data_IF_289365785738
#
_entry.id   IF_289365785738
#
_cell.length_a   1.000
_cell.length_b   1.000
_cell.length_c   1.000
_cell.angle_alpha   90.00
_cell.angle_beta   90.00
_cell.angle_gamma   90.00
#
_symmetry.space_group_name_H-M   'P 1'
#
loop_
_entity.id
_entity.type
_entity.pdbx_description
1 polymer ?
#
# COMPACT_ATOMS: atom_id res chain seq x y z
N UNK A 1 -17.86 58.74 -68.91
CA UNK A 1 -18.73 58.58 -67.82
C UNK A 1 -18.07 57.34 -66.90
N UNK A 2 -17.34 57.32 -66.41
CA UNK A 2 -16.92 56.11 -65.51
C UNK A 2 -18.02 55.18 -64.48
N UNK A 3 -18.49 54.37 -64.76
CA UNK A 3 -18.96 53.32 -63.47
C UNK A 3 -18.49 53.33 -62.29
N UNK A 4 -19.33 53.60 -61.19
CA UNK A 4 -18.54 53.22 -59.55
C UNK A 4 -18.72 52.03 -59.69
N UNK A 5 -17.60 51.36 -58.61
CA UNK A 5 -17.89 49.60 -58.23
C UNK A 5 -18.68 49.78 -56.95
N UNK A 6 -19.13 48.96 -56.52
CA UNK A 6 -20.08 48.29 -55.52
C UNK A 6 -19.05 48.12 -54.53
N UNK A 7 -20.11 48.18 -52.97
CA UNK A 7 -19.02 47.93 -51.82
C UNK A 7 -19.33 46.14 -51.37
N UNK A 8 -17.81 45.91 -51.29
CA UNK A 8 -17.56 44.87 -50.35
C UNK A 8 -18.50 44.96 -49.11
N UNK A 9 -19.12 43.46 -49.05
CA UNK A 9 -19.63 42.64 -47.89
C UNK A 9 -18.51 42.45 -46.45
N UNK A 10 -19.28 42.80 -45.28
CA UNK A 10 -18.35 42.46 -44.50
C UNK A 10 -17.89 41.09 -43.85
N UNK A 11 -16.41 40.01 -44.01
CA UNK A 11 -16.50 39.43 -43.86
C UNK A 11 -16.35 38.83 -42.19
N UNK A 12 -17.46 37.90 -41.59
CA UNK A 12 -17.42 37.66 -40.59
C UNK A 12 -16.13 36.78 -39.83
N UNK A 13 -15.80 37.12 -38.50
CA UNK A 13 -14.19 36.93 -37.73
C UNK A 13 -14.90 35.21 -37.71
N UNK A 14 -13.93 34.36 -37.55
CA UNK A 14 -13.59 32.91 -37.40
C UNK A 14 -13.66 32.82 -35.89
N UNK A 15 -15.10 31.73 -35.83
CA UNK A 15 -15.13 31.03 -34.47
C UNK A 15 -13.57 30.48 -33.82
N UNK A 16 -13.59 30.97 -32.76
CA UNK A 16 -12.34 30.20 -32.07
C UNK A 16 -13.15 28.78 -31.68
N UNK A 17 -12.99 27.98 -31.85
CA UNK A 17 -13.40 26.54 -31.56
C UNK A 17 -12.27 26.31 -30.34
N UNK A 18 -12.58 26.41 -29.15
CA UNK A 18 -11.61 25.98 -27.87
C UNK A 18 -12.18 24.63 -27.75
N UNK A 19 -11.13 23.70 -27.99
CA UNK A 19 -11.10 22.14 -28.27
C UNK A 19 -10.68 21.88 -26.33
N UNK A 20 -11.44 21.52 -25.65
CA UNK A 20 -11.03 20.90 -24.76
C UNK A 20 -10.49 19.58 -24.63
N UNK A 21 -9.38 19.48 -24.06
CA UNK A 21 -8.68 18.42 -24.27
C UNK A 21 -9.66 17.26 -23.56
N UNK A 22 -10.62 16.38 -24.57
CA UNK A 22 -10.97 15.17 -23.43
C UNK A 22 -10.10 14.04 -24.46
N UNK A 23 -9.07 13.29 -23.25
CA UNK A 23 -8.55 12.39 -22.69
C UNK A 23 -9.09 11.59 -21.98
N UNK A 24 -9.59 10.41 -21.79
CA UNK A 24 -9.55 9.82 -20.69
C UNK A 24 -8.03 9.46 -20.24
N UNK A 25 -7.59 9.60 -18.83
CA UNK A 25 -6.49 9.45 -18.42
C UNK A 25 -6.64 7.96 -18.36
N UNK A 26 -5.46 7.30 -19.63
CA UNK A 26 -5.34 5.88 -18.81
C UNK A 26 -5.40 5.52 -18.16
N UNK A 27 -6.20 4.42 -17.62
CA UNK A 27 -6.12 3.45 -16.30
C UNK A 27 -4.44 3.01 -16.18
N UNK A 28 -3.76 2.94 -17.11
CA UNK A 28 -1.67 3.34 -17.57
C UNK A 28 -1.38 4.06 -16.07
N UNK A 29 -1.91 5.27 -15.76
CA UNK A 29 -0.93 6.16 -14.91
C UNK A 29 -1.45 6.67 -13.50
N UNK A 30 -1.64 5.36 -12.97
CA UNK A 30 -2.59 5.30 -11.46
C UNK A 30 -1.40 4.26 -10.99
N UNK A 31 0.02 4.34 -10.70
CA UNK A 31 0.44 3.15 -10.28
C UNK A 31 0.94 3.76 -8.78
N UNK A 32 0.88 2.98 -7.94
CA UNK A 32 1.25 3.35 -6.55
C UNK A 32 2.32 4.04 -6.16
N UNK A 33 3.25 3.43 -6.79
CA UNK A 33 4.63 3.76 -6.11
C UNK A 33 4.79 5.47 -7.30
N UNK A 34 4.25 6.07 -7.76
CA UNK A 34 3.90 7.58 -8.42
C UNK A 34 3.01 8.70 -7.44
N UNK A 35 2.47 7.88 -6.30
CA UNK A 35 1.60 8.30 -5.46
C UNK A 35 2.18 8.27 -3.94
N UNK A 36 3.05 8.77 -4.34
CA UNK A 36 3.85 9.75 -2.50
C UNK A 36 3.17 10.28 -1.47
N UNK A 37 2.65 10.89 -2.42
CA UNK A 37 1.32 11.66 -1.28
C UNK A 37 0.23 10.84 -0.48
N UNK A 38 0.11 9.79 -0.51
CA UNK A 38 -0.70 8.75 -0.10
C UNK A 38 0.32 7.91 0.57
N UNK A 39 1.50 8.09 0.32
CA UNK A 39 1.93 6.96 0.97
C UNK A 39 2.74 7.70 2.58
N UNK A 40 3.11 9.02 2.19
CA UNK A 40 3.73 9.89 2.95
C UNK A 40 2.57 10.46 3.99
N UNK A 41 0.99 9.81 3.87
CA UNK A 41 -0.26 10.32 4.60
C UNK A 41 -0.50 9.18 5.40
N UNK A 42 0.32 8.38 6.01
CA UNK A 42 -0.07 6.91 6.82
C UNK A 42 0.77 8.01 8.57
N UNK A 43 2.05 8.65 8.32
CA UNK A 43 2.40 9.44 9.23
C UNK A 43 1.89 10.24 10.26
N UNK A 44 0.81 10.23 9.52
CA UNK A 44 -0.22 11.65 10.72
C UNK A 44 -0.72 11.16 11.80
N UNK A 45 -1.36 9.64 11.85
CA UNK A 45 -1.46 9.40 13.46
C UNK A 45 -0.79 7.42 13.45
N UNK A 46 0.77 7.94 13.40
CA UNK A 46 1.45 6.57 13.79
C UNK A 46 0.98 5.79 14.90
N UNK A 47 0.90 6.55 15.93
CA UNK A 47 -0.18 5.69 16.96
C UNK A 47 -0.73 4.48 16.94
N UNK A 48 -2.07 5.64 15.96
CA UNK A 48 -3.15 4.96 15.63
C UNK A 48 -2.58 3.75 14.87
N UNK A 49 -2.04 3.92 13.87
CA UNK A 49 -1.29 2.66 12.53
C UNK A 49 -0.62 1.64 13.32
N UNK A 50 -0.14 2.22 14.42
CA UNK A 50 0.68 0.89 15.30
C UNK A 50 -0.54 -0.03 16.05
N UNK A 51 -1.10 0.74 16.60
CA UNK A 51 -2.08 0.16 17.25
C UNK A 51 -3.34 -0.31 16.61
N UNK A 52 -4.12 -0.22 15.73
CA UNK A 52 -4.83 -0.84 15.02
C UNK A 52 -4.32 -1.53 13.60
N UNK A 53 -3.27 -1.06 13.27
CA UNK A 53 -3.42 -2.71 12.32
C UNK A 53 -2.87 -4.00 12.20
N UNK A 54 -3.56 -4.94 12.02
CA UNK A 54 -3.09 -6.12 12.47
C UNK A 54 -1.44 -6.50 12.13
N UNK A 55 -1.41 -7.19 13.17
CA UNK A 55 -0.01 -8.44 12.78
C UNK A 55 -0.12 -9.28 11.69
N UNK A 56 1.17 -9.80 11.38
CA UNK A 56 0.97 -10.83 10.47
C UNK A 56 1.49 -11.96 11.03
N UNK A 57 0.74 -13.38 10.37
CA UNK A 57 0.98 -14.51 11.16
C UNK A 57 2.43 -14.68 11.10
N UNK A 58 2.56 -15.66 12.83
CA UNK A 58 3.91 -16.36 12.78
C UNK A 58 4.41 -17.40 12.20
N UNK A 59 3.49 -17.75 11.70
CA UNK A 59 3.90 -19.15 10.31
C UNK A 59 4.54 -18.44 9.39
N UNK A 60 4.28 -17.18 9.01
CA UNK A 60 5.03 -16.13 7.91
C UNK A 60 6.50 -16.15 8.90
N UNK A 61 6.47 -15.19 9.69
CA UNK A 61 7.33 -15.06 10.27
C UNK A 61 8.85 -15.97 10.27
N UNK A 62 8.15 -16.98 11.13
CA UNK A 62 8.89 -18.44 11.32
C UNK A 62 9.17 -19.12 10.18
N UNK A 63 8.31 -18.97 8.71
CA UNK A 63 8.79 -19.48 7.25
C UNK A 63 10.22 -18.35 6.92
N UNK A 64 10.05 -17.17 6.84
CA UNK A 64 10.68 -16.09 6.31
C UNK A 64 12.23 -16.20 7.50
N UNK A 65 12.18 -16.56 8.71
CA UNK A 65 13.40 -17.05 9.26
C UNK A 65 14.41 -18.06 8.79
N UNK A 66 13.46 -19.67 8.74
CA UNK A 66 13.70 -20.83 8.27
C UNK A 66 14.21 -20.93 6.68
N UNK A 67 14.02 -19.77 6.07
CA UNK A 67 14.26 -19.62 4.79
C UNK A 67 15.37 -18.94 4.36
N UNK A 68 15.88 -17.57 5.70
CA UNK A 68 16.78 -16.99 5.31
C UNK A 68 18.14 -17.73 5.47
N UNK A 69 19.11 -17.38 5.36
CA UNK A 69 20.15 -18.62 5.58
C UNK A 69 21.00 -17.62 6.96
N UNK A 70 20.75 -16.63 7.00
CA UNK A 70 21.26 -16.13 8.69
C UNK A 70 20.06 -15.05 8.86
N UNK A 71 20.37 -14.36 10.58
CA UNK A 71 19.63 -13.64 11.13
C UNK A 71 19.52 -11.66 10.63
N UNK A 72 20.33 -11.63 10.22
CA UNK A 72 20.60 -10.37 9.12
C UNK A 72 19.48 -9.91 8.48
N UNK A 73 18.39 -9.13 9.38
CA UNK A 73 16.90 -8.73 8.11
C UNK A 73 16.96 -7.08 7.76
N UNK A 74 16.56 -6.63 6.61
CA UNK A 74 15.94 -5.37 6.40
C UNK A 74 14.44 -5.33 5.94
N UNK A 75 14.25 -4.53 6.85
CA UNK A 75 12.52 -4.21 6.84
C UNK A 75 12.26 -3.19 5.98
N UNK A 76 12.51 -3.03 4.26
CA UNK A 76 11.80 -1.93 3.64
C UNK A 76 10.42 -1.39 3.15
N UNK A 77 10.56 -0.25 4.15
CA UNK A 77 9.06 0.46 4.36
C UNK A 77 8.59 0.23 5.81
N UNK A 78 9.18 -0.19 6.62
CA UNK A 78 9.30 -0.73 8.34
C UNK A 78 8.11 0.22 8.85
N UNK A 79 7.48 1.44 8.04
CA UNK A 79 6.09 1.81 8.70
C UNK A 79 6.88 2.29 10.24
N UNK A 80 5.50 1.69 11.10
CA UNK A 80 5.79 1.62 12.55
C UNK A 80 6.95 0.51 13.38
N UNK A 81 7.25 -0.65 12.28
CA UNK A 81 8.04 -1.37 12.95
C UNK A 81 7.26 -2.61 13.10
N UNK A 82 5.86 -3.04 12.53
CA UNK A 82 5.35 -4.06 13.29
C UNK A 82 5.93 -5.41 12.94
N UNK A 83 6.27 -5.65 11.40
CA UNK A 83 6.76 -6.96 10.91
C UNK A 83 8.27 -6.94 11.35
N UNK A 84 9.01 -5.81 11.74
CA UNK A 84 10.14 -5.61 12.38
C UNK A 84 10.45 -6.07 14.17
N UNK A 85 9.37 -5.63 14.75
CA UNK A 85 9.16 -6.12 15.91
C UNK A 85 8.92 -7.68 15.87
N UNK A 86 7.82 -8.57 14.84
CA UNK A 86 8.15 -9.63 14.92
C UNK A 86 8.86 -10.56 14.65
N UNK A 87 9.66 -9.84 13.88
CA UNK A 87 10.87 -10.59 13.35
C UNK A 87 12.21 -10.59 14.24
N UNK A 88 12.18 -9.41 15.28
CA UNK A 88 13.02 -8.94 16.04
C UNK A 88 12.55 -10.58 17.39
N UNK A 89 11.53 -10.59 17.49
CA UNK A 89 11.05 -11.40 18.63
C UNK A 89 11.30 -12.74 17.93
N UNK A 90 11.82 -12.86 17.25
CA UNK A 90 12.40 -14.66 16.16
C UNK A 90 13.61 -14.56 16.23
N UNK A 91 14.33 -13.61 16.91
CA UNK A 91 15.48 -14.11 16.80
C UNK A 91 16.23 -13.28 15.87
N UNK A 92 16.12 -12.18 14.77
CA UNK A 92 16.80 -11.90 14.18
C UNK A 92 17.22 -10.00 14.09
N UNK A 93 18.42 -10.00 13.74
CA UNK A 93 18.74 -8.69 13.89
C UNK A 93 17.86 -7.87 12.61
N UNK A 94 17.23 -6.72 12.97
CA UNK A 94 16.33 -6.16 12.10
C UNK A 94 16.67 -4.28 11.73
N UNK A 95 17.38 -3.98 10.33
CA UNK A 95 17.42 -2.39 9.73
C UNK A 95 15.79 -2.49 9.35
N UNK A 96 15.66 -1.61 9.78
CA UNK A 96 14.43 -0.86 9.24
C UNK A 96 14.70 0.33 8.18
N UNK A 97 14.12 0.63 6.81
CA UNK A 97 14.59 1.77 6.29
C UNK A 97 13.08 2.01 5.82
N UNK A 98 12.24 3.50 6.00
CA UNK A 98 11.11 4.03 6.26
C UNK A 98 11.29 5.86 5.18
N UNK A 99 11.00 6.11 4.85
CA UNK A 99 10.75 7.92 4.28
C UNK A 99 9.86 8.07 5.52
N UNK A 100 8.98 8.07 6.02
CA UNK A 100 8.58 8.90 7.14
C UNK A 100 8.49 8.79 8.07
N UNK A 101 9.81 10.22 8.80
CA UNK A 101 9.82 10.35 9.53
C UNK A 101 9.32 9.95 11.22
N UNK A 102 8.27 9.89 11.07
CA UNK A 102 7.24 10.18 12.40
C UNK A 102 7.08 8.60 12.55
N UNK A 103 6.68 7.71 11.50
CA UNK A 103 6.38 6.11 11.52
C UNK A 103 7.69 5.91 11.93
N UNK A 104 9.48 6.16 11.74
CA UNK A 104 10.49 5.58 12.09
C UNK A 104 10.79 5.62 13.56
N UNK A 105 10.43 7.25 13.28
CA UNK A 105 10.76 7.37 15.23
C UNK A 105 10.08 6.57 16.06
N UNK A 106 8.47 6.51 15.71
CA UNK A 106 8.10 5.50 16.85
C UNK A 106 7.98 4.36 16.66
N UNK A 107 8.48 3.42 15.67
CA UNK A 107 9.31 2.27 15.39
C UNK A 107 10.35 2.05 16.17
N UNK A 108 11.53 2.81 15.92
CA UNK A 108 12.64 3.18 17.65
C UNK A 108 12.33 3.25 18.58
N UNK A 109 11.21 4.15 18.63
CA UNK A 109 10.70 4.01 20.55
C UNK A 109 10.04 2.77 20.59
N UNK A 110 9.25 1.78 19.99
CA UNK A 110 8.48 1.29 20.51
C UNK A 110 9.33 -0.25 20.65
N UNK A 111 10.18 -0.40 19.76
CA UNK A 111 11.65 -1.68 20.16
C UNK A 111 13.04 -0.61 20.01
N UNK A 112 13.20 -0.69 21.03
CA UNK A 112 15.14 -0.39 20.82
C UNK A 112 16.32 -1.11 20.57
N UNK A 113 15.83 -2.58 20.06
CA UNK A 113 16.04 -3.46 19.42
C UNK A 113 16.26 -3.77 17.82
N UNK A 114 15.19 -2.38 17.43
CA UNK A 114 15.27 -2.05 15.42
C UNK A 114 15.84 -0.87 15.59
N UNK A 115 16.79 -0.53 14.61
CA UNK A 115 17.27 0.12 14.16
C UNK A 115 16.49 0.83 12.52
N UNK A 116 16.79 1.72 12.78
CA UNK A 116 15.49 2.65 11.26
C UNK A 116 16.37 3.81 11.01
N UNK A 117 16.68 3.22 9.40
CA UNK A 117 17.65 4.60 8.44
C UNK A 117 16.10 5.46 7.39
N UNK A 118 16.22 6.85 8.18
CA UNK A 118 15.04 7.43 7.70
C UNK A 118 15.35 7.69 5.78
N UNK A 119 14.66 7.04 5.29
CA UNK A 119 15.24 7.37 4.04
C UNK A 119 14.31 6.20 2.63
N UNK A 120 14.10 6.57 1.51
CA UNK A 120 13.58 5.96 0.59
C UNK A 120 14.26 4.81 -0.26
N UNK A 121 13.75 3.53 -0.14
CA UNK A 121 14.75 2.91 -0.40
C UNK A 121 15.60 2.97 -1.22
N UNK A 122 14.73 3.56 -2.50
CA UNK A 122 15.76 3.82 -4.19
C UNK A 122 16.77 4.61 -3.64
N UNK A 123 16.78 5.30 -2.86
CA UNK A 123 17.51 6.61 -2.38
C UNK A 123 19.02 6.03 -0.88
N UNK A 124 18.25 5.38 -0.76
CA UNK A 124 19.15 4.60 0.45
C UNK A 124 20.74 4.14 0.07
N UNK A 125 21.25 4.52 1.05
CA UNK A 125 22.96 4.19 0.50
C UNK A 125 23.38 3.04 1.66
N UNK A 126 23.08 1.42 1.53
CA UNK A 126 23.43 0.63 2.10
C UNK A 126 24.86 0.21 2.72
N UNK A 127 26.22 1.27 2.19
CA UNK A 127 27.39 1.06 2.27
C UNK A 127 28.12 -0.29 2.27
N UNK A 128 28.63 -0.84 3.19
CA UNK A 128 29.17 -2.07 3.03
C UNK A 128 28.03 -3.54 3.34
N UNK A 129 26.53 -2.79 4.27
CA UNK A 129 25.80 -3.90 4.47
C UNK A 129 24.99 -4.82 4.36
N UNK A 130 25.23 -5.98 4.13
CA UNK A 130 24.36 -6.92 3.12
C UNK A 130 23.57 -7.99 4.81
N UNK A 131 22.65 -8.42 4.30
CA UNK A 131 21.30 -8.94 4.49
C UNK A 131 20.98 -10.38 4.01
N UNK A 132 20.62 -11.33 5.08
CA UNK A 132 20.02 -12.54 5.01
C UNK A 132 18.88 -12.35 3.95
N UNK A 133 17.90 -11.53 4.77
CA UNK A 133 16.74 -11.34 4.11
C UNK A 133 16.53 -9.91 3.91
N UNK A 134 15.98 -9.77 2.86
CA UNK A 134 15.23 -7.98 2.45
C UNK A 134 13.45 -8.61 2.59
N UNK A 135 12.65 -8.26 3.66
CA UNK A 135 10.99 -8.10 3.90
C UNK A 135 10.45 -6.71 3.46
N UNK A 136 9.33 -6.78 2.92
CA UNK A 136 8.82 -5.89 2.93
C UNK A 136 7.00 -6.16 3.53
N UNK A 137 6.73 -5.27 4.23
CA UNK A 137 5.15 -5.58 5.26
C UNK A 137 4.55 -4.60 4.35
N UNK A 138 3.38 -4.86 3.15
CA UNK A 138 2.24 -4.29 2.87
C UNK A 138 2.62 -2.49 2.11
N UNK A 139 4.24 -2.43 2.35
CA UNK A 139 4.78 -1.24 1.40
C UNK A 139 5.42 -1.55 0.36
N UNK A 140 5.82 -2.66 -0.30
CA UNK A 140 6.62 -2.93 -1.35
C UNK A 140 5.92 -2.37 -2.81
N UNK A 141 4.41 -2.04 -2.79
CA UNK A 141 3.72 -1.74 -3.97
C UNK A 141 3.78 0.31 -4.39
N UNK A 142 4.96 0.87 -3.34
CA UNK A 142 5.16 2.15 -3.17
C UNK A 142 6.54 2.27 -3.96
N UNK A 143 6.88 1.27 -4.04
CA UNK A 143 8.54 1.15 -4.51
C UNK A 143 8.23 0.74 -6.07
N UNK A 144 9.19 1.38 -6.94
CA UNK A 144 9.36 0.82 -8.33
C UNK A 144 9.58 -1.07 -8.28
N UNK A 145 8.95 -1.49 -8.86
CA UNK A 145 8.81 -2.99 -8.48
C UNK A 145 10.49 -3.66 -9.57
N UNK A 146 11.01 -2.86 -10.20
CA UNK A 146 12.49 -3.19 -10.55
C UNK A 146 13.74 -3.23 -10.43
N UNK A 147 13.25 -1.41 -10.43
CA UNK A 147 14.55 -1.09 -8.99
C UNK A 147 14.44 -1.51 -8.04
N UNK A 148 13.10 -1.63 -7.42
CA UNK A 148 13.72 -2.15 -6.05
C UNK A 148 14.11 -3.69 -5.52
N UNK A 149 13.68 -4.62 -6.70
CA UNK A 149 14.16 -5.85 -6.62
C UNK A 149 15.77 -5.82 -6.91
N UNK A 150 16.06 -4.76 -7.98
CA UNK A 150 17.35 -4.91 -8.25
C UNK A 150 18.26 -4.43 -7.24
N UNK A 151 17.86 -3.36 -6.46
CA UNK A 151 18.22 -2.68 -5.05
C UNK A 151 18.63 -3.92 -4.13
N UNK A 152 17.08 -4.56 -3.43
CA UNK A 152 17.47 -5.73 -2.92
C UNK A 152 17.67 -6.85 -3.35
N UNK A 153 18.70 -7.10 -4.56
CA UNK A 153 19.38 -8.04 -5.00
C UNK A 153 21.00 -7.64 -4.58
N UNK A 154 21.23 -6.08 -4.92
CA UNK A 154 22.45 -5.78 -4.47
C UNK A 154 22.82 -6.11 -2.72
N UNK A 155 21.76 -5.70 -2.42
CA UNK A 155 22.31 -5.81 -0.41
C UNK A 155 21.98 -7.31 0.13
N UNK A 156 21.09 -8.31 -0.81
CA UNK A 156 21.19 -9.80 0.00
C UNK A 156 22.65 -9.93 -0.26
N UNK A 157 22.93 -11.01 0.84
CA UNK A 157 24.13 -12.27 0.56
C UNK A 157 23.89 -13.13 -0.29
N UNK A 158 24.50 -14.04 -1.28
CA UNK A 158 24.06 -14.80 -1.85
C UNK A 158 23.19 -16.08 -1.29
N UNK A 159 22.24 -16.72 -1.75
CA UNK A 159 20.86 -16.90 -1.04
C UNK A 159 20.39 -16.23 -0.46
N UNK A 160 20.25 -15.23 -0.27
CA UNK A 160 19.37 -14.27 0.82
C UNK A 160 17.93 -14.66 0.54
N UNK A 161 16.96 -14.11 1.18
CA UNK A 161 15.90 -14.83 0.60
C UNK A 161 15.27 -12.87 0.72
N UNK A 162 14.79 -12.37 -0.65
CA UNK A 162 13.48 -11.76 -0.84
C UNK A 162 12.39 -12.31 -0.13
N UNK A 163 11.56 -11.42 0.35
CA UNK A 163 10.24 -11.85 0.73
C UNK A 163 8.96 -10.43 1.14
N UNK A 164 8.43 -10.40 -0.01
CA UNK A 164 7.04 -9.12 -0.13
C UNK A 164 5.72 -9.45 0.36
N UNK A 165 5.00 -8.85 1.15
CA UNK A 165 3.96 -9.77 2.00
C UNK A 165 2.57 -8.61 2.07
N UNK A 166 1.46 -9.03 1.90
CA UNK A 166 0.46 -8.25 2.10
C UNK A 166 -0.74 -9.06 3.05
N UNK A 167 -1.13 -8.30 4.12
CA UNK A 167 -2.79 -8.80 4.75
C UNK A 167 -3.66 -8.33 3.95
N UNK A 168 -4.39 -9.60 3.20
CA UNK A 168 -5.63 -9.05 2.72
C UNK A 168 -7.27 -9.22 3.30
N UNK A 169 -7.08 -8.48 3.85
CA UNK A 169 -8.85 -8.33 4.43
C UNK A 169 -9.98 -8.63 3.39
N UNK A 170 -10.63 -10.11 3.62
CA UNK A 170 -12.26 -10.10 3.04
C UNK A 170 -13.22 -9.71 3.62
N UNK A 171 -13.22 -8.08 3.45
CA UNK A 171 -14.58 -7.52 4.47
C UNK A 171 -16.22 -8.55 3.72
N UNK A 172 -17.44 -8.68 4.87
CA UNK A 172 -17.98 -9.01 4.58
C UNK A 172 -18.97 -7.92 3.50
N UNK A 173 -19.85 -8.67 3.07
CA UNK A 173 -20.60 -7.84 1.97
C UNK A 173 -21.44 -6.73 2.08
N UNK A 174 -21.86 -6.80 3.52
CA UNK A 174 -23.08 -5.92 4.23
C UNK A 174 -22.08 -4.60 4.26
N UNK A 175 -21.30 -4.87 5.23
CA UNK A 175 -20.10 -3.98 5.72
C UNK A 175 -19.72 -3.14 4.19
N UNK A 176 -18.98 -3.81 3.39
CA UNK A 176 -18.82 -3.18 2.55
C UNK A 176 -19.72 -2.21 1.24
N UNK A 177 -20.67 -2.57 1.66
CA UNK A 177 -22.21 -1.99 0.74
C UNK A 177 -22.53 -0.49 1.89
N UNK A 178 -22.43 -0.27 3.10
CA UNK A 178 -22.71 0.53 3.98
C UNK A 178 -21.77 1.59 3.72
N UNK A 179 -19.92 0.69 3.78
CA UNK A 179 -18.99 2.08 3.52
C UNK A 179 -18.74 2.62 2.13
N UNK A 180 -19.31 1.58 0.94
CA UNK A 180 -19.60 2.41 -0.38
C UNK A 180 -20.54 3.81 -0.09
N UNK A 181 -22.16 3.63 0.13
CA UNK A 181 -23.16 4.37 0.22
C UNK A 181 -22.90 5.57 0.84
N UNK A 182 -21.80 5.74 2.17
CA UNK A 182 -21.47 6.90 2.70
C UNK A 182 -20.25 7.53 1.88
N UNK A 183 -19.27 6.47 1.25
CA UNK A 183 -18.23 6.91 0.40
C UNK A 183 -18.62 7.91 -0.69
N UNK A 184 -19.51 7.10 -1.62
CA UNK A 184 -20.36 7.60 -2.42
C UNK A 184 -21.23 9.24 -2.35
N UNK A 185 -21.39 9.13 -1.31
CA UNK A 185 -22.58 9.83 -0.09
C UNK A 185 -21.45 11.13 -0.17
N UNK A 186 -20.34 10.92 0.29
CA UNK A 186 -19.53 12.23 1.07
C UNK A 186 -18.37 12.48 -0.41
N UNK A 187 -18.21 11.53 -1.27
CA UNK A 187 -17.40 11.85 -2.22
C UNK A 187 -17.86 11.62 -3.43
N UNK A 188 -18.69 12.35 -3.99
CA UNK A 188 -19.54 12.11 -5.12
C UNK A 188 -18.66 12.39 -6.15
N UNK A 189 -17.76 13.29 -6.13
CA UNK A 189 -16.66 13.46 -7.66
C UNK A 189 -16.00 12.75 -7.68
N UNK A 190 -15.61 11.60 -6.61
CA UNK A 190 -14.37 10.89 -6.57
C UNK A 190 -14.10 10.16 -7.52
N UNK A 191 -12.77 10.22 -8.86
CA UNK A 191 -12.86 9.20 -9.51
C UNK A 191 -12.14 7.98 -8.87
N UNK A 192 -12.61 7.26 -7.71
CA UNK A 192 -12.31 6.10 -7.72
C UNK A 192 -13.67 5.65 -7.11
N UNK A 193 -14.14 4.55 -7.71
CA UNK A 193 -15.07 3.38 -7.88
C UNK A 193 -15.01 2.96 -6.36
N UNK A 194 -15.79 3.64 -5.46
CA UNK A 194 -15.48 3.05 -3.89
C UNK A 194 -16.32 1.57 -3.97
N UNK A 195 -17.63 2.01 -4.39
CA UNK A 195 -18.16 0.41 -4.65
C UNK A 195 -17.85 -0.87 -5.20
N UNK A 196 -17.19 -0.63 -6.90
CA UNK A 196 -16.63 -1.51 -7.37
C UNK A 196 -15.25 -2.12 -6.60
N UNK A 197 -14.40 -1.12 -5.64
CA UNK A 197 -13.36 -1.44 -5.43
C UNK A 197 -13.50 -2.32 -4.27
N UNK A 198 -14.67 -2.04 -3.50
CA UNK A 198 -14.94 -2.36 -2.36
C UNK A 198 -15.71 -4.36 -2.42
N UNK A 199 -16.88 -4.00 -3.68
CA UNK A 199 -17.96 -5.41 -3.69
C UNK A 199 -16.87 -6.07 -4.84
N UNK A 200 -15.88 -5.53 -5.60
CA UNK A 200 -14.71 -6.66 -6.37
C UNK A 200 -13.88 -7.76 -4.85
N UNK A 201 -14.53 -9.07 -5.17
CA UNK A 201 -13.56 -10.19 -4.71
C UNK A 201 -11.95 -9.68 -4.05
N UNK A 202 -11.74 -9.58 -3.08
CA UNK A 202 -10.36 -8.90 -2.38
C UNK A 202 -9.43 -8.89 -3.14
N UNK A 203 -9.28 -10.48 -3.65
CA UNK A 203 -8.19 -10.82 -4.33
C UNK A 203 -7.78 -10.83 -5.63
N UNK A 204 -8.84 -9.61 -6.28
CA UNK A 204 -8.37 -9.24 -7.77
C UNK A 204 -7.27 -8.22 -7.82
N UNK A 205 -7.47 -6.37 -6.95
CA UNK A 205 -6.95 -6.06 -6.79
C UNK A 205 -5.36 -6.15 -6.27
N UNK A 206 -5.26 -6.79 -4.99
CA UNK A 206 -3.78 -8.06 -5.07
C UNK A 206 -3.27 -8.28 -6.04
N UNK A 207 -4.31 -9.49 -6.55
CA UNK A 207 -3.47 -10.19 -7.75
C UNK A 207 -2.39 -9.65 -8.73
N UNK A 208 -2.96 -8.72 -9.00
CA UNK A 208 -2.67 -7.48 -10.01
C UNK A 208 -0.95 -6.88 -9.04
N UNK A 209 -1.01 -6.73 -7.93
CA UNK A 209 -0.14 -6.37 -6.68
C UNK A 209 0.96 -6.84 -7.08
N UNK A 210 0.69 -8.70 -6.60
CA UNK A 210 1.23 -9.91 -6.82
C UNK A 210 2.43 -10.23 -7.64
N UNK A 211 1.42 -10.05 -8.77
CA UNK A 211 1.80 -10.64 -10.34
C UNK A 211 2.66 -9.24 -10.82
N UNK A 212 2.04 -7.95 -10.95
CA UNK A 212 3.39 -6.81 -11.03
C UNK A 212 5.04 -6.83 -10.14
N UNK A 213 4.60 -7.44 -9.19
CA UNK A 213 5.72 -7.76 -7.89
C UNK A 213 6.41 -9.04 -8.57
N UNK A 214 6.27 -9.96 -8.80
CA UNK A 214 6.69 -11.50 -9.41
C UNK A 214 7.00 -10.88 -10.74
N UNK A 215 6.70 -9.72 -11.74
CA UNK A 215 7.61 -9.42 -12.89
C UNK A 215 8.57 -8.67 -12.40
N UNK A 216 8.54 -7.79 -11.68
CA UNK A 216 9.62 -7.26 -10.92
C UNK A 216 10.95 -7.20 -10.80
N UNK A 217 10.45 -8.67 -9.91
CA UNK A 217 11.53 -9.82 -9.78
C UNK A 217 12.59 -10.49 -10.42
N UNK A 218 11.41 -10.89 -11.57
CA UNK A 218 12.12 -11.72 -13.01
C UNK A 218 12.73 -10.52 -13.60
N UNK A 219 12.26 -9.68 -13.48
CA UNK A 219 13.03 -8.69 -14.66
C UNK A 219 14.56 -8.29 -14.25
N UNK A 220 14.69 -7.85 -12.71
CA UNK A 220 15.46 -7.34 -12.05
C UNK A 220 16.61 -7.69 -11.91
N UNK A 221 16.91 -9.41 -12.44
CA UNK A 221 17.61 -9.87 -12.63
C UNK A 221 18.36 -10.56 -11.20
N UNK A 222 19.29 -11.44 -10.82
CA UNK A 222 20.29 -11.85 -9.90
C UNK A 222 18.57 -12.28 -9.05
N UNK A 223 17.71 -13.09 -9.35
CA UNK A 223 17.02 -13.86 -8.42
C UNK A 223 16.88 -15.09 -8.95
N UNK A 224 16.54 -16.36 -8.58
CA UNK A 224 15.48 -17.46 -9.21
C UNK A 224 14.31 -17.02 -9.56
N UNK A 225 13.77 -18.05 -9.46
CA UNK A 225 12.21 -17.98 -9.65
C UNK A 225 11.58 -17.43 -8.37
N UNK A 226 10.64 -16.74 -8.99
CA UNK A 226 9.98 -16.30 -7.47
C UNK A 226 8.35 -17.56 -6.59
N UNK A 227 8.34 -17.58 -6.08
CA UNK A 227 7.34 -18.77 -4.84
C UNK A 227 6.47 -17.54 -4.18
N UNK A 228 4.98 -17.71 -3.99
CA UNK A 228 4.08 -17.36 -4.10
C UNK A 228 3.75 -18.46 -2.71
N UNK A 229 3.65 -17.47 -0.96
CA UNK A 229 2.97 -18.37 0.08
C UNK A 229 1.43 -17.71 0.25
N UNK A 230 0.68 -18.13 1.11
CA UNK A 230 -0.69 -17.69 1.59
C UNK A 230 -0.55 -18.67 2.57
N UNK A 231 -1.14 -17.57 3.93
CA UNK A 231 -1.43 -17.77 4.89
C UNK A 231 -3.19 -17.53 5.09
N UNK A 232 -4.04 -18.57 5.50
CA UNK A 232 -5.25 -17.80 6.08
C UNK A 232 -5.60 -17.75 7.22
N UNK A 233 -6.36 -16.81 7.87
CA UNK A 233 -6.50 -16.39 9.25
C UNK A 233 -7.74 -15.38 9.40
N UNK A 234 -8.04 -15.37 10.67
CA UNK A 234 -9.12 -14.22 10.95
C UNK A 234 -8.73 -13.72 12.41
N UNK A 235 -9.67 -12.49 12.20
CA UNK A 235 -9.23 -11.83 13.70
C UNK A 235 -10.67 -11.27 13.66
N UNK A 236 -11.26 -11.30 15.20
CA UNK A 236 -12.84 -10.65 15.42
C UNK A 236 -12.37 -8.79 16.22
N UNK A 237 -12.98 -8.08 15.45
CA UNK A 237 -12.87 -6.55 15.58
C UNK A 237 -14.29 -6.23 16.74
N UNK A 238 -14.25 -5.73 17.73
CA UNK A 238 -14.78 -4.94 17.90
C UNK A 238 -15.15 -3.60 17.59
N UNK A 239 -16.26 -2.92 17.18
CA UNK A 239 -16.84 -1.60 16.73
C UNK A 239 -15.87 -0.96 17.03
N UNK A 240 -15.58 -0.63 17.99
CA UNK A 240 -14.25 0.62 18.43
C UNK A 240 -13.37 -0.19 17.70
N UNK A 241 -12.56 -1.54 17.73
CA UNK A 241 -11.38 -2.13 17.02
C UNK A 241 -11.46 -1.27 15.36
N UNK A 242 -12.51 -1.58 14.83
CA UNK A 242 -12.65 -1.46 13.40
C UNK A 242 -12.46 -0.03 13.16
N UNK A 243 -13.20 0.64 13.98
CA UNK A 243 -13.28 2.19 13.34
C UNK A 243 -12.38 2.81 14.07
N UNK A 244 -11.33 2.44 14.48
CA UNK A 244 -9.94 2.40 14.64
C UNK A 244 -8.91 2.41 13.84
N UNK A 245 -9.38 1.03 12.81
CA UNK A 245 -8.27 0.56 11.65
C UNK A 245 -8.65 1.57 10.38
N UNK A 246 -9.93 1.89 10.09
CA UNK A 246 -10.39 2.13 9.07
C UNK A 246 -9.75 3.84 8.96
N UNK A 247 -9.15 4.52 9.65
CA UNK A 247 -8.93 5.60 9.35
C UNK A 247 -7.43 5.83 8.67
N UNK A 248 -6.70 4.79 9.64
CA UNK A 248 -5.38 3.87 8.38
C UNK A 248 -5.43 3.55 7.16
N UNK A 249 -6.20 3.08 6.28
CA UNK A 249 -6.43 3.14 5.77
C UNK A 249 -6.04 3.68 4.26
N UNK A 250 -5.34 4.01 3.09
CA UNK A 250 -4.72 4.63 2.50
C UNK A 250 -5.92 5.59 1.73
N UNK A 251 -7.02 4.61 1.58
CA UNK A 251 -8.51 5.41 0.98
C UNK A 251 -8.83 6.95 1.64
N UNK A 252 -8.83 6.50 3.34
CA UNK A 252 -9.59 7.49 4.16
C UNK A 252 -8.62 8.34 4.61
N UNK A 253 -7.10 8.01 5.00
CA UNK A 253 -5.96 8.90 5.45
C UNK A 253 -6.37 10.07 5.31
N UNK A 254 -6.55 11.05 3.89
CA UNK A 254 -6.96 12.27 3.43
C UNK A 254 -7.96 12.72 3.26
N UNK A 255 -9.44 11.94 4.23
CA UNK A 255 -10.73 12.98 4.19
C UNK A 255 -10.51 13.63 4.97
N UNK A 256 -11.70 15.23 4.66
CA UNK A 256 -11.64 16.30 5.88
C UNK A 256 -12.02 14.88 7.14
N UNK A 257 -12.20 15.67 7.87
CA UNK A 257 -12.60 14.87 9.30
C UNK A 257 -14.39 14.77 9.33
N UNK A 258 -14.82 15.24 8.79
CA UNK A 258 -16.29 15.52 8.91
C UNK A 258 -16.84 14.92 8.24
N UNK A 259 -16.56 14.17 6.65
CA UNK A 259 -16.72 12.97 5.79
C UNK A 259 -16.10 11.50 6.27
N UNK A 260 -14.86 11.93 6.89
CA UNK A 260 -14.63 10.21 7.43
C UNK A 260 -15.12 10.05 8.90
N UNK A 261 -16.18 11.04 9.44
CA UNK A 261 -16.83 10.77 10.91
C UNK A 261 -18.36 10.48 9.88
N UNK A 262 -18.21 10.40 8.83
CA UNK A 262 -19.78 9.99 8.19
C UNK A 262 -19.48 8.37 7.61
N UNK A 263 -18.46 8.18 7.04
CA UNK A 263 -18.20 7.09 6.57
C UNK A 263 -18.23 6.34 7.78
N UNK A 264 -17.49 6.67 9.00
CA UNK A 264 -17.35 5.71 10.46
C UNK A 264 -18.63 5.51 10.72
N UNK A 265 -19.45 6.37 11.06
CA UNK A 265 -20.14 6.09 11.65
C UNK A 265 -21.50 4.98 10.76
N UNK A 266 -21.49 5.09 9.18
CA UNK A 266 -22.32 4.26 8.20
C UNK A 266 -21.51 2.85 8.76
N UNK A 267 -20.15 3.10 8.71
CA UNK A 267 -19.38 1.17 9.18
C UNK A 267 -19.98 0.95 10.58
N UNK A 268 -20.06 1.94 11.07
CA UNK A 268 -20.16 1.69 12.93
C UNK A 268 -21.69 1.21 12.97
N UNK A 269 -22.65 1.50 12.37
CA UNK A 269 -23.94 1.16 12.17
C UNK A 269 -24.02 -0.42 11.60
N UNK A 270 -23.53 -0.18 10.77
CA UNK A 270 -23.33 -1.89 10.31
C UNK A 270 -22.72 -2.83 11.44
N UNK A 271 -21.82 -2.30 11.72
CA UNK A 271 -21.37 -3.28 12.71
C UNK A 271 -22.38 -3.41 14.07
N UNK A 272 -22.71 -2.30 14.46
CA UNK A 272 -24.10 -2.56 15.82
C UNK A 272 -25.15 -3.62 14.86
N UNK A 273 -25.52 -3.83 13.73
CA UNK A 273 -26.49 -3.92 13.30
C UNK A 273 -26.25 -6.13 13.02
N UNK A 274 -24.59 -6.59 13.62
CA UNK A 274 -24.54 -7.56 13.43
C UNK A 274 -24.08 -8.01 15.17
N UNK A 275 -24.46 -7.32 15.80
CA UNK A 275 -23.79 -7.44 17.62
C UNK A 275 -23.02 -6.55 17.47
N UNK A 276 -22.59 -5.70 17.19
CA UNK A 276 -21.08 -4.94 17.77
C UNK A 276 -19.95 -5.61 17.46
N UNK A 277 -19.70 -6.52 16.75
CA UNK A 277 -18.63 -6.52 16.28
C UNK A 277 -18.28 -7.73 15.25
N UNK A 278 -16.94 -7.89 14.48
CA UNK A 278 -17.09 -8.50 13.38
C UNK A 278 -15.59 -9.45 13.28
N UNK A 279 -15.99 -10.67 13.03
CA UNK A 279 -14.82 -11.28 12.55
C UNK A 279 -14.48 -11.52 11.00
N UNK A 280 -13.00 -10.54 10.71
CA UNK A 280 -12.80 -10.68 9.59
C UNK A 280 -11.90 -11.25 8.91
N UNK A 281 -12.00 -12.40 7.71
CA UNK A 281 -11.31 -12.50 7.11
C UNK A 281 -10.10 -12.48 6.23
N UNK A 282 -8.95 -12.96 6.69
CA UNK A 282 -7.55 -12.38 6.15
C UNK A 282 -7.23 -13.83 5.47
N UNK A 283 -6.25 -13.12 4.08
CA UNK A 283 -4.80 -13.80 3.63
C UNK A 283 -4.13 -13.00 3.49
N UNK A 284 -3.10 -13.40 4.03
CA UNK A 284 -1.57 -13.19 4.09
C UNK A 284 -0.88 -13.43 2.67
N UNK A 285 -0.95 -12.32 1.57
CA UNK A 285 -0.03 -13.17 1.17
C UNK A 285 0.87 -12.88 0.24
N UNK A 286 2.44 -13.40 0.07
CA UNK A 286 3.68 -13.36 0.23
C UNK A 286 4.10 -13.63 -1.38
N UNK A 287 4.77 -12.76 -1.96
CA UNK A 287 5.74 -13.43 -2.70
C UNK A 287 7.36 -13.29 -2.69
N UNK A 288 7.83 -14.20 -2.68
CA UNK A 288 9.14 -14.58 -2.26
C UNK A 288 10.42 -15.10 -3.26
N UNK A 289 11.79 -14.69 -3.34
CA UNK A 289 12.87 -15.53 -4.34
C UNK A 289 13.70 -15.19 -3.77
N UNK A 290 14.63 -16.50 -4.08
CA UNK A 290 15.94 -16.89 -3.57
C UNK A 290 17.53 -15.61 -4.44
N UNK A 291 17.88 -14.97 -3.73
CA UNK A 291 19.07 -14.59 -4.81
C UNK A 291 19.91 -15.75 -4.95
N UNK A 292 20.57 -15.41 -6.65
CA UNK A 292 21.14 -16.25 -7.31
C UNK A 292 22.57 -16.35 -6.45
#
# INVERSE_FOLDING_TARGET
MPTLPSPASPSSPPSAASSLPTSPASAADNQPHQRRDIAESFGGDAERYDRARPRYPDALMARIVAASPGPEVLDVGCGTGIAARQLTAAGCRVLGVEPDARMAELARRLDTGVAVDVARFEEWEPGERQFDAVVSGTAWHWIDPVAGAAKAAGVLRPRGLLSVFWNVALLPADLTGAVADACERVMPDSPFDFRAALTRPAAVPYRAILDKTADGIRTADGFGGTEQWRYDWEFTYTRAAWLDVMPTQGAFTRLPAEELAEVLEAAGSAIDARGGSITMPYATMAITAKRK
#
